data_IF_944044697908
#
_entry.id   IF_944044697908
#
_cell.length_a   1.000
_cell.length_b   1.000
_cell.length_c   1.000
_cell.angle_alpha   90.00
_cell.angle_beta   90.00
_cell.angle_gamma   90.00
#
_symmetry.space_group_name_H-M   'P 1'
#
loop_
_entity.id
_entity.type
_entity.pdbx_description
1 polymer ?
#
# COMPACT_ATOMS: atom_id res chain seq x y z
N UNK A 1 15.62 -22.32 24.01
CA UNK A 1 14.16 -21.87 24.86
C UNK A 1 12.91 -21.02 24.22
N UNK A 2 13.13 -19.88 23.61
CA UNK A 2 12.21 -19.30 22.56
C UNK A 2 11.84 -19.79 21.67
N UNK A 3 12.81 -20.76 20.69
CA UNK A 3 12.85 -21.59 19.37
C UNK A 3 11.79 -22.57 19.66
N UNK A 4 12.26 -23.37 20.64
CA UNK A 4 11.32 -24.67 20.92
C UNK A 4 9.58 -23.85 20.90
N UNK A 5 9.52 -22.87 21.87
CA UNK A 5 7.87 -22.73 22.09
C UNK A 5 7.51 -21.86 20.86
N UNK A 6 7.93 -21.16 19.67
CA UNK A 6 7.62 -20.58 18.57
C UNK A 6 6.89 -21.41 17.94
N UNK A 7 8.19 -22.77 17.83
CA UNK A 7 7.61 -24.28 17.09
C UNK A 7 5.98 -24.78 17.08
N UNK A 8 6.23 -24.66 18.44
CA UNK A 8 4.87 -25.46 19.28
C UNK A 8 3.77 -24.60 19.01
N UNK A 9 3.63 -23.69 18.66
CA UNK A 9 2.86 -22.22 18.15
C UNK A 9 2.43 -22.57 17.35
N UNK A 10 3.46 -22.37 16.05
CA UNK A 10 3.33 -22.49 14.91
C UNK A 10 3.08 -24.02 14.41
N UNK A 11 2.78 -24.86 14.96
CA UNK A 11 2.25 -26.37 14.40
C UNK A 11 0.88 -26.46 15.07
N UNK A 12 0.24 -25.45 16.10
CA UNK A 12 -1.21 -25.22 16.17
C UNK A 12 -1.89 -24.90 14.98
N UNK A 13 -1.00 -23.75 14.24
CA UNK A 13 -1.73 -23.15 13.11
C UNK A 13 -2.80 -24.33 12.20
N UNK A 14 -3.95 -24.03 11.74
CA UNK A 14 -4.86 -24.32 11.12
C UNK A 14 -5.19 -24.15 9.38
N UNK A 15 -5.06 -22.72 9.57
CA UNK A 15 -5.53 -22.17 8.01
C UNK A 15 -4.21 -20.83 8.41
N UNK A 16 -3.71 -20.42 7.66
CA UNK A 16 -3.08 -19.07 7.25
C UNK A 16 -3.73 -18.48 6.27
N UNK A 17 -3.99 -16.89 6.51
CA UNK A 17 -4.59 -15.76 5.68
C UNK A 17 -3.64 -14.95 4.95
N UNK A 18 -2.94 -14.76 4.01
CA UNK A 18 -2.29 -13.80 3.87
C UNK A 18 -2.78 -12.50 2.83
N UNK A 19 -2.95 -11.35 3.73
CA UNK A 19 -3.67 -10.14 3.18
C UNK A 19 -2.40 -9.53 2.37
N UNK A 20 -2.39 -8.68 1.36
CA UNK A 20 -1.80 -7.85 0.42
C UNK A 20 -0.59 -8.63 -0.23
N UNK A 21 -1.15 -9.80 -0.88
CA UNK A 21 -0.07 -10.84 -1.33
C UNK A 21 0.57 -10.40 -2.35
N UNK A 22 0.42 -9.34 -3.28
CA UNK A 22 1.09 -8.89 -3.91
C UNK A 22 2.50 -7.74 -3.74
N UNK A 23 2.68 -7.82 -2.16
CA UNK A 23 4.05 -7.18 -1.69
C UNK A 23 4.87 -8.20 -1.21
N UNK A 24 4.33 -9.34 -1.36
CA UNK A 24 4.94 -10.45 -0.83
C UNK A 24 6.45 -11.26 -1.80
N UNK A 25 7.18 -11.52 -1.79
CA UNK A 25 8.26 -12.16 -2.73
C UNK A 25 8.36 -14.18 -2.81
N UNK A 26 8.54 -14.62 -4.10
CA UNK A 26 8.11 -15.51 -4.36
C UNK A 26 8.88 -16.50 -3.47
N UNK A 27 10.08 -15.92 -3.22
CA UNK A 27 10.71 -16.56 -1.83
C UNK A 27 10.11 -16.43 -0.90
N UNK A 28 9.88 -15.68 -0.28
CA UNK A 28 8.66 -15.81 0.69
C UNK A 28 7.55 -16.29 0.84
N UNK A 29 7.31 -16.42 -0.14
CA UNK A 29 6.07 -17.74 -0.16
C UNK A 29 6.40 -19.16 -0.04
N UNK A 30 7.73 -19.14 -0.51
CA UNK A 30 8.03 -20.75 -0.74
C UNK A 30 8.68 -21.02 0.38
N UNK A 31 9.41 -20.04 0.85
CA UNK A 31 9.75 -20.25 2.15
C UNK A 31 8.98 -20.77 3.47
N UNK A 32 7.57 -19.90 3.45
CA UNK A 32 6.70 -19.81 4.12
C UNK A 32 6.13 -21.89 3.96
N UNK A 33 5.52 -22.16 2.69
CA UNK A 33 4.99 -23.73 2.45
C UNK A 33 6.20 -24.68 3.27
N UNK A 34 7.71 -24.23 2.88
CA UNK A 34 8.74 -25.51 3.12
C UNK A 34 8.70 -25.57 4.73
N UNK A 35 8.10 -23.69 5.19
CA UNK A 35 8.38 -24.30 6.66
C UNK A 35 7.60 -24.86 7.29
N UNK A 36 6.38 -24.63 6.52
CA UNK A 36 5.10 -25.04 7.22
C UNK A 36 4.81 -27.32 7.13
N UNK A 37 5.52 -27.76 5.70
CA UNK A 37 6.02 -28.92 5.27
C UNK A 37 7.33 -29.61 6.29
N UNK A 38 7.86 -29.04 6.61
CA UNK A 38 8.89 -29.02 7.62
C UNK A 38 8.25 -29.37 9.52
N UNK A 39 7.09 -28.38 9.49
CA UNK A 39 6.81 -28.21 10.81
C UNK A 39 6.25 -29.58 10.94
N UNK A 40 4.77 -29.62 10.00
CA UNK A 40 3.69 -30.79 10.15
C UNK A 40 4.34 -32.13 9.84
N UNK A 41 6.12 -32.56 9.63
CA UNK A 41 6.24 -33.55 8.73
C UNK A 41 5.42 -34.20 7.66
N UNK A 42 5.34 -33.31 6.46
CA UNK A 42 3.85 -33.82 5.87
C UNK A 42 4.87 -33.37 4.30
N UNK A 43 5.10 -34.08 3.35
CA UNK A 43 5.62 -33.41 2.07
C UNK A 43 4.62 -32.81 0.74
N UNK A 44 3.63 -32.25 1.69
CA UNK A 44 2.54 -31.77 1.10
C UNK A 44 2.70 -30.10 1.16
N UNK A 45 2.33 -29.33 0.11
CA UNK A 45 3.10 -28.10 0.87
C UNK A 45 1.83 -27.40 1.54
N UNK A 46 3.11 -26.27 2.61
CA UNK A 46 2.25 -25.83 3.79
C UNK A 46 2.07 -26.59 4.67
N UNK A 47 2.65 -28.30 4.49
CA UNK A 47 2.13 -28.87 5.20
C UNK A 47 0.73 -29.79 5.22
N UNK A 48 0.19 -29.08 4.24
CA UNK A 48 -1.43 -29.68 4.36
C UNK A 48 -2.46 -28.53 4.97
N UNK A 49 -1.70 -27.43 5.44
CA UNK A 49 -2.59 -26.60 5.51
C UNK A 49 -3.02 -25.82 4.88
N UNK A 50 -4.47 -25.24 5.02
CA UNK A 50 -5.40 -24.86 4.17
C UNK A 50 -4.53 -23.01 4.15
N UNK A 51 -4.83 -22.92 2.98
CA UNK A 51 -4.35 -20.84 2.62
C UNK A 51 -4.95 -20.53 2.06
N UNK A 52 -5.23 -18.91 2.44
CA UNK A 52 -6.26 -18.14 1.61
C UNK A 52 -5.15 -16.89 1.63
N UNK A 53 -4.95 -16.66 0.22
CA UNK A 53 -3.82 -15.38 -0.58
C UNK A 53 -5.18 -14.64 -1.35
N UNK A 54 -5.34 -13.14 -0.88
CA UNK A 54 -5.81 -11.92 -0.52
C UNK A 54 -4.79 -10.94 -1.14
N UNK A 55 -5.50 -9.85 -2.05
CA UNK A 55 -4.54 -8.86 -2.45
C UNK A 55 -4.73 -8.60 -3.95
N UNK A 56 -3.83 -7.66 -4.31
CA UNK A 56 -4.40 -7.21 -5.73
C UNK A 56 -2.63 -7.20 -6.09
N UNK A 57 -2.79 -7.88 -7.44
CA UNK A 57 -1.15 -7.91 -8.09
C UNK A 57 -1.10 -6.56 -8.77
N UNK A 58 -2.00 -6.23 -8.94
CA UNK A 58 -1.69 -4.50 -10.31
C UNK A 58 -1.47 -3.43 -8.73
N UNK A 59 -1.41 -3.81 -7.33
CA UNK A 59 -1.13 -2.52 -6.80
C UNK A 59 0.90 -2.82 -6.34
N UNK A 60 1.64 -2.46 -5.30
CA UNK A 60 2.65 -2.62 -5.20
C UNK A 60 3.00 -3.83 -4.99
N UNK A 61 4.71 -4.31 -5.72
CA UNK A 61 5.20 -5.64 -5.93
C UNK A 61 6.26 -5.50 -4.75
N UNK A 62 6.41 -6.95 -4.59
CA UNK A 62 6.77 -6.62 -3.47
C UNK A 62 8.67 -5.86 -3.90
N UNK A 63 9.02 -5.24 -2.28
CA UNK A 63 10.31 -4.77 -2.51
C UNK A 63 11.32 -4.86 -2.80
N UNK A 64 12.01 -5.88 -2.58
CA UNK A 64 12.93 -7.30 -3.12
C UNK A 64 12.61 -8.55 -3.27
N UNK A 65 13.24 -9.46 -4.05
CA UNK A 65 12.87 -10.50 -4.65
C UNK A 65 11.80 -10.53 -5.93
N UNK A 66 11.31 -11.73 -6.50
CA UNK A 66 10.43 -11.56 -7.58
C UNK A 66 9.12 -11.87 -7.15
N UNK A 67 8.25 -11.20 -7.59
CA UNK A 67 6.79 -11.32 -7.83
C UNK A 67 6.26 -12.25 -7.17
N UNK A 68 5.22 -12.89 -6.48
CA UNK A 68 4.71 -14.03 -5.80
C UNK A 68 4.18 -15.13 -6.87
N UNK A 69 3.88 -14.41 -7.71
CA UNK A 69 3.91 -15.33 -8.79
C UNK A 69 4.55 -16.25 -9.63
N UNK A 70 5.72 -15.69 -9.43
CA UNK A 70 6.98 -16.45 -9.55
C UNK A 70 7.60 -17.72 -9.24
N UNK A 71 6.53 -18.02 -7.53
CA UNK A 71 6.80 -18.89 -7.10
C UNK A 71 6.33 -20.41 -7.52
N UNK A 72 7.33 -21.47 -7.29
CA UNK A 72 6.30 -22.40 -7.72
C UNK A 72 5.31 -23.40 -6.99
N UNK A 73 5.66 -22.82 -6.14
CA UNK A 73 3.55 -22.89 -4.94
C UNK A 73 3.08 -22.07 -5.17
N UNK A 74 3.05 -20.92 -5.95
CA UNK A 74 1.86 -20.37 -6.58
C UNK A 74 0.95 -21.27 -7.71
N UNK A 75 1.15 -22.04 -8.35
CA UNK A 75 0.30 -22.94 -9.12
C UNK A 75 -0.11 -23.77 -8.59
N UNK A 76 -0.47 -24.02 -6.81
CA UNK A 76 -1.86 -24.93 -6.11
C UNK A 76 -2.41 -23.94 -6.28
N UNK A 77 -2.64 -22.76 -6.02
CA UNK A 77 -3.62 -21.87 -5.72
C UNK A 77 -4.96 -21.88 -6.77
N UNK A 78 -6.11 -21.69 -6.66
CA UNK A 78 -7.09 -21.19 -7.68
C UNK A 78 -7.77 -20.18 -7.40
N UNK A 79 -7.33 -19.42 -8.74
CA UNK A 79 -7.97 -17.80 -8.23
C UNK A 79 -9.46 -17.51 -8.18
N UNK A 80 -9.47 -16.80 -7.73
CA UNK A 80 -11.10 -16.26 -7.45
C UNK A 80 -10.52 -14.78 -7.79
N UNK A 81 -11.35 -14.33 -8.80
CA UNK A 81 -11.51 -13.04 -9.14
C UNK A 81 -12.81 -11.99 -8.70
N UNK A 82 -12.71 -10.88 -8.02
CA UNK A 82 -13.81 -10.08 -7.15
C UNK A 82 -13.72 -8.63 -8.67
N UNK A 83 -14.75 -8.84 -8.88
CA UNK A 83 -14.80 -7.98 -10.44
C UNK A 83 -15.57 -6.74 -10.07
N UNK A 84 -16.33 -6.62 -8.70
CA UNK A 84 -17.42 -5.51 -8.54
C UNK A 84 -16.35 -4.72 -7.47
N UNK A 85 -15.84 -3.49 -7.31
CA UNK A 85 -15.89 -2.44 -6.09
C UNK A 85 -16.67 -1.90 -5.40
N UNK A 86 -16.76 -2.45 -4.54
CA UNK A 86 -17.74 -1.90 -3.50
C UNK A 86 -16.83 -0.59 -3.16
N UNK A 87 -16.14 -0.22 -2.52
CA UNK A 87 -15.68 1.19 -2.22
C UNK A 87 -16.15 2.24 -3.41
N UNK A 88 -16.04 2.30 -4.91
CA UNK A 88 -15.92 3.04 -5.96
C UNK A 88 -17.10 2.61 -6.86
N UNK A 89 -18.41 1.84 -6.04
CA UNK A 89 -19.61 1.64 -6.40
C UNK A 89 -20.87 3.18 -7.13
N UNK A 90 -20.25 4.05 -5.96
CA UNK A 90 -20.97 5.35 -6.77
C UNK A 90 -20.29 5.84 -7.51
N UNK A 91 -19.06 5.88 -8.10
CA UNK A 91 -18.51 6.18 -9.27
C UNK A 91 -17.70 5.76 -10.06
N UNK A 92 -18.64 5.17 -11.14
CA UNK A 92 -18.30 4.17 -12.02
C UNK A 92 -17.34 4.43 -13.18
N UNK A 93 -17.40 5.85 -13.46
CA UNK A 93 -16.18 6.74 -14.49
C UNK A 93 -14.81 6.39 -13.39
N UNK A 94 -14.72 7.27 -12.14
CA UNK A 94 -13.88 6.79 -11.36
C UNK A 94 -13.04 5.43 -11.30
N UNK A 95 -14.33 4.65 -11.07
CA UNK A 95 -13.75 2.92 -11.29
C UNK A 95 -12.72 2.70 -11.99
N UNK A 96 -13.69 2.90 -13.18
CA UNK A 96 -13.25 2.65 -15.10
C UNK A 96 -11.50 3.80 -14.82
N UNK A 97 -11.55 4.91 -14.50
CA UNK A 97 -10.45 5.16 -14.43
C UNK A 97 -8.93 4.76 -13.58
N UNK A 98 -9.57 3.96 -12.50
CA UNK A 98 -8.23 3.64 -11.94
C UNK A 98 -8.56 2.07 -12.28
N UNK A 99 -9.01 1.39 -12.67
CA UNK A 99 -8.33 -0.12 -13.53
C UNK A 99 -8.22 0.26 -15.01
N UNK A 100 -8.12 1.43 -15.56
CA UNK A 100 -6.98 2.07 -16.42
C UNK A 100 -5.42 2.31 -15.75
N UNK A 101 -5.69 2.43 -14.90
CA UNK A 101 -4.14 3.07 -14.30
C UNK A 101 -3.81 2.08 -13.63
N UNK A 102 -4.38 1.10 -12.97
CA UNK A 102 -3.55 -0.42 -12.75
C UNK A 102 -3.13 -0.80 -13.89
N UNK A 103 -3.05 -1.10 -14.93
CA UNK A 103 -2.85 -1.59 -15.91
C UNK A 103 -1.82 -0.70 -16.84
N UNK A 104 -1.80 0.54 -16.46
CA UNK A 104 -0.78 1.43 -17.04
C UNK A 104 -1.32 2.09 -18.59
N UNK A 105 -2.51 1.90 -18.68
CA UNK A 105 -3.37 2.36 -19.43
C UNK A 105 -3.84 3.52 -19.27
N UNK A 106 -4.11 4.90 -20.10
CA UNK A 106 -4.35 6.27 -20.25
C UNK A 106 -5.12 6.47 -21.14
N UNK A 107 -6.56 6.45 -21.01
CA UNK A 107 -7.27 7.05 -22.31
C UNK A 107 -7.50 8.34 -22.13
N UNK A 108 -7.99 9.27 -23.39
CA UNK A 108 -8.34 10.61 -23.03
C UNK A 108 -9.45 11.36 -22.68
N UNK A 109 -10.52 10.49 -22.25
CA UNK A 109 -11.17 10.50 -21.19
C UNK A 109 -10.37 10.93 -19.72
N UNK A 110 -9.79 9.86 -19.63
CA UNK A 110 -8.86 9.36 -18.13
C UNK A 110 -8.02 10.78 -17.96
N UNK A 111 -7.55 11.26 -19.00
CA UNK A 111 -6.25 12.79 -19.09
C UNK A 111 -7.44 13.51 -18.81
N UNK A 112 -8.32 13.69 -18.92
CA UNK A 112 -9.39 14.76 -18.74
C UNK A 112 -10.51 15.20 -17.83
N UNK A 113 -10.34 13.83 -17.16
CA UNK A 113 -11.00 13.61 -15.39
C UNK A 113 -9.73 13.91 -14.62
N UNK A 114 -8.30 13.47 -15.06
CA UNK A 114 -7.17 14.15 -14.16
C UNK A 114 -6.76 15.39 -14.23
N UNK A 115 -6.96 15.85 -15.52
CA UNK A 115 -6.79 17.51 -15.59
C UNK A 115 -7.43 18.52 -15.08
N UNK A 116 -9.03 18.19 -14.79
CA UNK A 116 -9.82 19.00 -14.31
C UNK A 116 -9.30 18.70 -12.96
N UNK A 117 -9.50 17.66 -12.57
CA UNK A 117 -8.86 17.78 -10.45
C UNK A 117 -7.53 18.44 -10.29
N UNK A 118 -6.84 18.45 -10.96
CA UNK A 118 -5.73 19.21 -11.34
C UNK A 118 -5.60 20.94 -10.87
N UNK A 119 -6.45 21.12 -11.83
CA UNK A 119 -6.94 22.68 -11.76
C UNK A 119 -7.43 23.25 -11.05
N UNK A 120 -8.25 22.65 -9.75
CA UNK A 120 -9.32 22.74 -8.72
C UNK A 120 -7.88 23.17 -7.63
N UNK A 121 -6.95 22.86 -7.87
CA UNK A 121 -6.14 22.98 -6.14
C UNK A 121 -5.15 24.15 -6.32
N UNK A 122 -4.25 24.99 -7.56
CA UNK A 122 -3.72 25.60 -7.66
C UNK A 122 -4.55 27.35 -7.55
N UNK A 123 -5.88 26.81 -7.59
CA UNK A 123 -6.25 28.18 -6.63
C UNK A 123 -6.42 28.17 -4.85
N UNK A 124 -6.47 27.17 -4.53
CA UNK A 124 -7.19 26.89 -3.04
C UNK A 124 -5.57 26.86 -2.01
N UNK A 125 -4.24 27.12 -2.23
CA UNK A 125 -3.63 26.67 -1.58
C UNK A 125 -2.85 28.01 -1.00
N UNK A 126 -2.93 28.43 0.16
CA UNK A 126 -2.57 30.03 0.54
C UNK A 126 -1.08 30.16 0.64
N UNK A 127 -0.61 31.15 -0.26
CA UNK A 127 0.53 31.65 -0.46
C UNK A 127 1.31 32.07 1.03
N UNK A 128 1.80 31.48 1.95
CA UNK A 128 2.15 31.54 3.56
C UNK A 128 3.84 32.27 3.07
N UNK A 129 3.59 33.53 3.29
CA UNK A 129 4.61 34.54 3.98
C UNK A 129 5.80 33.87 4.70
N UNK A 130 6.86 33.55 4.36
CA UNK A 130 8.11 32.44 4.93
C UNK A 130 9.16 32.93 6.09
N UNK A 131 8.18 33.73 6.92
CA UNK A 131 9.34 34.41 7.75
C UNK A 131 9.35 34.08 9.43
N UNK A 132 9.50 32.59 9.68
CA UNK A 132 9.55 31.85 11.05
C UNK A 132 11.05 31.02 10.81
N UNK A 133 11.62 31.18 11.54
CA UNK A 133 12.50 29.57 12.14
C UNK A 133 12.12 28.70 12.14
N UNK A 134 12.65 27.75 11.51
CA UNK A 134 11.94 26.05 11.49
C UNK A 134 11.79 25.67 12.98
N UNK A 135 11.36 24.76 13.09
CA UNK A 135 11.10 23.94 14.81
C UNK A 135 11.60 22.93 14.45
N UNK A 136 12.18 22.36 15.35
CA UNK A 136 13.05 20.82 15.48
C UNK A 136 11.93 20.38 16.59
N UNK A 137 11.54 18.58 16.01
CA UNK A 137 11.48 17.96 16.97
C UNK A 137 11.85 16.79 17.36
N UNK A 138 12.47 16.17 18.22
CA UNK A 138 13.47 15.13 18.41
C UNK A 138 12.37 13.61 19.05
N UNK A 139 12.46 12.73 18.39
CA UNK A 139 12.22 12.00 18.98
C UNK A 139 12.74 11.32 20.37
N UNK A 140 11.92 11.34 21.63
CA UNK A 140 12.35 10.93 22.50
C UNK A 140 11.89 9.63 22.82
N UNK A 141 12.93 8.16 23.35
CA UNK A 141 12.16 7.15 23.29
C UNK A 141 12.62 6.91 24.98
N UNK A 142 11.09 5.81 25.72
CA UNK A 142 11.55 5.94 27.23
C UNK A 142 11.29 4.26 27.37
N UNK A 143 11.68 4.12 28.43
CA UNK A 143 11.52 2.10 28.75
C UNK A 143 11.15 2.46 30.22
N UNK A 144 9.67 2.10 30.80
CA UNK A 144 9.36 2.46 31.76
C UNK A 144 9.37 4.28 31.76
N UNK A 145 9.53 4.47 33.12
CA UNK A 145 9.53 5.87 33.37
C UNK A 145 10.73 6.96 32.99
N UNK A 146 11.76 6.25 32.05
CA UNK A 146 12.89 6.61 32.16
C UNK A 146 13.11 6.82 30.39
N UNK A 147 13.78 7.90 30.27
CA UNK A 147 14.56 8.20 28.83
C UNK A 147 15.59 7.56 28.54
N UNK A 148 15.70 6.80 27.32
CA UNK A 148 16.99 5.52 26.89
C UNK A 148 17.39 6.37 26.02
N UNK A 149 18.51 6.40 26.08
CA UNK A 149 19.64 6.45 25.22
C UNK A 149 19.55 5.70 23.96
N UNK A 150 19.23 6.47 23.15
CA UNK A 150 18.94 5.63 21.40
C UNK A 150 20.06 5.20 21.14
N UNK A 151 21.21 5.79 21.04
CA UNK A 151 22.37 5.46 20.27
C UNK A 151 22.23 3.79 19.65
N UNK A 152 22.05 2.93 20.72
CA UNK A 152 22.51 1.43 20.60
C UNK A 152 21.09 1.04 19.95
N UNK A 153 19.08 1.11 19.99
CA UNK A 153 18.22 0.70 19.89
C UNK A 153 18.15 1.38 18.48
N UNK A 154 18.49 2.75 18.13
CA UNK A 154 18.32 2.74 16.51
C UNK A 154 18.82 2.03 15.54
N UNK A 155 20.18 1.77 15.79
CA UNK A 155 20.85 0.37 14.86
C UNK A 155 20.05 -0.45 15.01
N UNK A 156 19.45 -1.34 15.57
CA UNK A 156 18.37 -2.51 15.76
C UNK A 156 17.53 -2.38 14.98
N UNK A 157 16.04 -0.52 15.17
CA UNK A 157 15.13 -0.19 15.01
C UNK A 157 15.09 -0.10 14.06
N UNK A 158 15.77 1.25 13.73
CA UNK A 158 15.11 2.33 12.62
C UNK A 158 15.43 1.41 11.27
N UNK A 159 15.87 1.17 10.82
CA UNK A 159 16.03 -0.26 9.66
C UNK A 159 15.33 -0.93 9.30
N UNK A 160 14.29 -0.91 10.27
CA UNK A 160 12.71 -1.42 9.59
C UNK A 160 11.52 -0.60 10.13
N UNK A 161 11.55 0.63 10.13
CA UNK A 161 10.63 1.82 10.50
C UNK A 161 10.75 2.98 9.94
N UNK A 162 9.70 2.96 9.12
CA UNK A 162 10.01 4.69 8.40
C UNK A 162 10.04 5.86 9.03
N UNK A 163 10.09 5.89 11.09
CA UNK A 163 10.13 7.06 11.45
C UNK A 163 11.63 7.66 11.79
N UNK A 164 11.33 9.27 11.46
CA UNK A 164 12.43 9.74 11.74
C UNK A 164 12.65 10.18 12.99
N UNK A 165 13.88 10.16 13.40
CA UNK A 165 14.61 10.21 14.58
C UNK A 165 14.52 11.90 15.15
N UNK A 166 14.61 13.12 13.79
CA UNK A 166 14.32 14.37 14.04
C UNK A 166 13.09 14.81 12.78
N UNK A 167 12.48 15.52 13.52
CA UNK A 167 11.25 16.07 12.64
C UNK A 167 11.94 17.39 12.46
N UNK A 168 12.13 18.14 11.32
CA UNK A 168 12.37 19.83 10.89
C UNK A 168 10.95 19.97 10.67
N UNK A 169 10.44 21.02 11.25
CA UNK A 169 8.66 21.51 10.81
C UNK A 169 8.76 23.29 10.45
N UNK A 170 8.09 23.32 9.48
CA UNK A 170 8.31 24.92 9.52
C UNK A 170 6.60 25.04 9.12
N UNK A 171 6.19 26.21 9.39
CA UNK A 171 4.74 26.69 8.81
C UNK A 171 4.59 26.94 6.98
N UNK A 172 3.56 26.23 6.49
CA UNK A 172 3.79 26.12 5.58
C UNK A 172 4.48 24.84 5.14
N UNK A 173 5.15 24.06 5.67
CA UNK A 173 5.84 23.12 5.09
C UNK A 173 4.60 22.11 4.94
N UNK A 174 4.95 21.00 3.85
CA UNK A 174 4.07 19.91 3.40
C UNK A 174 4.65 18.70 4.64
N UNK A 175 3.99 18.22 5.09
CA UNK A 175 3.91 16.53 5.74
C UNK A 175 3.02 15.50 5.46
N UNK A 176 3.54 14.37 6.06
CA UNK A 176 3.05 13.37 5.35
C UNK A 176 2.50 12.59 7.28
N UNK A 177 0.98 12.22 6.74
CA UNK A 177 0.57 11.58 8.39
C UNK A 177 0.99 9.91 7.85
N UNK A 178 1.77 9.29 9.32
CA UNK A 178 1.88 7.73 8.95
C UNK A 178 1.44 6.83 9.97
N UNK A 179 -0.03 7.30 10.43
CA UNK A 179 -0.93 6.70 11.71
C UNK A 179 -2.20 6.43 11.10
N UNK A 180 -3.07 6.03 11.55
CA UNK A 180 -4.51 5.63 11.14
C UNK A 180 -5.42 6.36 12.16
N UNK A 181 -4.76 6.52 13.01
CA UNK A 181 -5.96 7.39 14.37
C UNK A 181 -7.10 8.05 13.81
N UNK A 182 -6.65 8.79 12.31
CA UNK A 182 -7.66 9.71 11.93
C UNK A 182 -8.45 9.25 10.80
N UNK A 183 -8.63 7.91 10.73
CA UNK A 183 -9.14 6.74 9.70
C UNK A 183 -10.89 7.56 9.39
N UNK A 184 -11.69 7.45 10.25
CA UNK A 184 -13.41 8.23 9.97
C UNK A 184 -12.95 9.55 9.60
N UNK A 185 -12.10 10.33 10.00
CA UNK A 185 -11.75 11.79 9.76
C UNK A 185 -11.10 11.78 8.02
N UNK A 186 -10.95 10.99 7.27
CA UNK A 186 -10.37 10.53 5.90
C UNK A 186 -9.19 11.27 6.05
N UNK A 187 -8.29 10.70 7.30
CA UNK A 187 -6.93 11.42 7.32
C UNK A 187 -6.13 9.77 7.11
N UNK A 188 -5.01 9.67 6.38
CA UNK A 188 -4.91 7.94 5.78
C UNK A 188 -3.19 7.81 6.45
N UNK A 189 -2.35 6.58 6.25
CA UNK A 189 -1.23 7.04 6.07
C UNK A 189 -0.60 7.30 4.92
N UNK A 190 0.19 7.77 4.76
CA UNK A 190 0.71 8.73 3.35
C UNK A 190 -0.19 9.85 3.15
N UNK A 191 -0.95 10.67 3.98
CA UNK A 191 -1.93 11.58 3.51
C UNK A 191 -1.20 13.27 3.74
N UNK A 192 -1.07 13.60 2.91
CA UNK A 192 -0.55 14.97 3.10
C UNK A 192 -1.13 16.39 3.38
N UNK A 193 -0.52 16.96 4.15
CA UNK A 193 -0.99 18.22 5.24
C UNK A 193 0.03 19.11 4.83
N UNK A 194 -0.65 20.37 4.96
CA UNK A 194 -0.17 21.28 5.07
C UNK A 194 0.24 22.06 6.77
N UNK A 195 1.42 22.43 6.91
CA UNK A 195 1.60 23.00 8.52
C UNK A 195 1.28 24.28 8.67
N UNK A 196 -0.38 24.21 9.38
CA UNK A 196 -0.73 25.81 9.56
C UNK A 196 -0.30 26.70 10.12
N UNK A 197 -0.14 25.79 11.72
CA UNK A 197 1.13 26.81 12.76
C UNK A 197 1.56 25.12 13.75
N UNK A 198 2.87 26.14 13.98
CA UNK A 198 3.37 25.09 14.69
C UNK A 198 3.03 26.02 16.19
N UNK A 199 2.75 24.98 17.30
CA UNK A 199 2.06 25.64 18.54
C UNK A 199 3.46 25.47 19.76
N UNK A 200 3.95 23.52 19.51
CA UNK A 200 5.35 23.87 20.55
C UNK A 200 5.73 22.18 19.69
N UNK A 201 6.94 22.08 20.78
CA UNK A 201 7.55 20.74 20.21
C UNK A 201 6.74 19.30 19.96
N UNK A 202 5.55 19.37 20.75
CA UNK A 202 4.79 18.31 20.34
C UNK A 202 3.56 18.28 20.15
N UNK A 203 3.13 19.60 19.73
CA UNK A 203 1.94 20.12 19.11
C UNK A 203 2.00 21.29 17.79
N UNK A 204 1.04 20.68 16.49
CA UNK A 204 1.24 21.34 15.55
C UNK A 204 -0.47 21.14 14.73
N UNK A 205 -0.59 22.31 14.42
CA UNK A 205 -2.19 22.15 13.17
C UNK A 205 -1.52 21.94 11.97
N UNK A 206 -2.51 20.94 11.29
CA UNK A 206 -1.90 20.64 9.98
C UNK A 206 -3.53 20.67 9.41
N UNK A 207 -3.23 21.30 7.94
CA UNK A 207 -4.97 21.12 7.20
C UNK A 207 -4.16 20.36 6.42
N UNK A 208 -5.24 19.30 6.36
CA UNK A 208 -5.10 17.94 5.00
C UNK A 208 -5.91 18.55 4.07
N UNK A 209 -5.21 18.28 2.84
CA UNK A 209 -6.35 18.20 1.97
C UNK A 209 -7.41 17.22 1.99
N UNK A 210 -8.72 16.97 1.48
CA UNK A 210 -9.19 15.78 1.49
C UNK A 210 -8.06 14.91 -0.11
N UNK A 211 -7.94 13.90 0.43
CA UNK A 211 -6.98 12.69 -0.22
C UNK A 211 -6.27 14.02 -1.32
N UNK A 212 -5.56 14.54 -1.11
CA UNK A 212 -4.30 14.84 -1.98
C UNK A 212 -3.16 14.04 -2.88
N UNK A 213 -3.44 13.76 -3.81
CA UNK A 213 -2.23 12.84 -4.33
C UNK A 213 -1.09 13.58 -5.40
N UNK A 214 -0.14 13.74 -5.14
CA UNK A 214 1.33 13.92 -5.84
C UNK A 214 1.09 12.98 -7.07
N UNK A 215 0.79 13.05 -8.80
CA UNK A 215 1.09 12.01 -9.74
C UNK A 215 2.46 12.89 -10.31
N UNK A 216 3.71 12.45 -10.00
CA UNK A 216 4.62 13.83 -10.53
C UNK A 216 6.08 12.35 -10.77
N UNK A 217 6.81 12.54 -11.34
CA UNK A 217 8.01 11.89 -11.53
C UNK A 217 8.69 11.27 -10.59
N UNK A 218 8.58 11.35 -9.01
CA UNK A 218 9.13 10.37 -7.72
C UNK A 218 8.25 9.21 -7.83
N UNK A 219 7.10 9.11 -8.29
CA UNK A 219 6.70 8.14 -8.71
C UNK A 219 7.07 6.87 -9.37
N UNK A 220 8.16 6.35 -9.06
CA UNK A 220 9.14 5.47 -9.47
C UNK A 220 8.57 4.04 -9.28
N UNK A 221 7.59 3.39 -8.62
CA UNK A 221 7.39 2.54 -8.46
C UNK A 221 5.88 1.56 -9.48
N UNK A 222 6.18 0.45 -9.94
CA UNK A 222 4.81 -0.01 -10.95
C UNK A 222 3.88 0.06 -9.36
N UNK A 223 2.15 0.41 -9.44
CA UNK A 223 1.06 0.19 -8.92
C UNK A 223 1.25 1.34 -7.93
N UNK A 224 2.20 1.91 -7.73
CA UNK A 224 2.22 3.56 -7.19
C UNK A 224 0.82 4.35 -7.19
N UNK A 225 1.11 4.78 -8.33
CA UNK A 225 0.03 5.84 -8.74
C UNK A 225 -1.38 5.09 -8.01
N UNK A 226 -1.51 4.06 -8.92
CA UNK A 226 -3.16 3.27 -8.39
C UNK A 226 -3.08 2.78 -7.05
N UNK A 227 -2.33 2.46 -6.52
CA UNK A 227 -2.35 2.26 -4.94
C UNK A 227 -2.43 4.21 -4.39
N UNK A 228 -2.10 4.94 -4.46
CA UNK A 228 -2.35 6.27 -4.26
C UNK A 228 -3.84 6.83 -4.58
N UNK A 229 -4.02 6.63 -5.81
CA UNK A 229 -5.80 7.18 -6.39
C UNK A 229 -6.74 6.26 -5.48
N UNK A 230 -6.33 5.04 -5.91
CA UNK A 230 -7.48 3.91 -4.95
C UNK A 230 -7.85 3.99 -3.87
N UNK A 231 -7.06 4.79 -2.93
CA UNK A 231 -7.25 5.08 -1.40
C UNK A 231 -8.64 6.42 -1.42
N UNK A 232 -8.95 7.00 -2.67
CA UNK A 232 -10.11 7.57 -2.52
C UNK A 232 -11.40 6.47 -2.94
N UNK A 233 -12.44 7.31 -2.28
CA UNK A 233 -14.12 6.79 -2.38
C UNK A 233 -14.76 7.09 -3.98
N UNK A 234 -14.52 8.53 -3.90
CA UNK A 234 -14.71 8.69 -5.11
C UNK A 234 -14.26 9.93 -5.83
N UNK A 235 -13.84 10.68 -7.41
CA UNK A 235 -13.36 11.26 -7.88
C UNK A 235 -13.50 12.65 -7.13
N UNK A 236 -14.99 12.79 -6.69
CA UNK A 236 -15.10 14.20 -5.73
C UNK A 236 -13.96 14.28 -4.95
N UNK A 237 -13.38 13.02 -4.13
CA UNK A 237 -12.30 13.22 -2.95
C UNK A 237 -11.20 13.45 -3.25
N UNK A 238 -11.05 13.29 -4.39
CA UNK A 238 -9.49 13.04 -5.14
C UNK A 238 -9.31 14.19 -5.92
N UNK A 239 -7.80 15.14 -4.87
CA UNK A 239 -7.37 16.10 -5.41
C UNK A 239 -6.23 15.99 -5.72
N UNK A 240 -5.21 16.24 -7.04
CA UNK A 240 -4.48 15.85 -7.75
C UNK A 240 -3.66 17.14 -8.42
N UNK A 241 -2.39 16.70 -6.81
CA UNK A 241 -1.69 18.53 -7.21
C UNK A 241 -0.55 18.43 -8.41
N UNK A 242 -0.08 17.34 -9.13
CA UNK A 242 0.52 17.29 -10.12
C UNK A 242 0.25 16.46 -10.71
N UNK A 243 0.52 16.38 -12.38
CA UNK A 243 0.30 14.88 -13.09
C UNK A 243 1.66 15.03 -14.09
N UNK A 244 2.14 14.13 -14.15
CA UNK A 244 2.61 13.63 -14.89
C UNK A 244 2.56 12.03 -15.70
N UNK A 245 2.18 11.93 -16.98
CA UNK A 245 1.86 10.39 -17.80
C UNK A 245 3.27 9.70 -17.21
N UNK A 246 4.16 10.15 -17.22
CA UNK A 246 5.19 8.61 -16.69
C UNK A 246 4.96 8.35 -15.25
N UNK A 247 4.04 9.27 -14.08
CA UNK A 247 3.75 8.38 -13.19
C UNK A 247 3.25 6.99 -13.14
N UNK A 248 2.26 7.45 -13.99
CA UNK A 248 1.20 5.99 -14.07
C UNK A 248 1.90 4.71 -14.81
N UNK A 249 2.70 3.63 -14.32
CA UNK A 249 3.23 2.34 -14.57
C UNK A 249 2.47 1.41 -13.95
N UNK A 250 2.30 0.22 -15.04
CA UNK A 250 2.51 -1.18 -14.72
C UNK A 250 3.53 -2.15 -14.76
N UNK A 251 3.62 -2.81 -14.38
CA UNK A 251 4.59 -4.34 -14.88
C UNK A 251 4.16 -4.90 -15.83
N UNK A 252 4.64 -5.07 -16.93
CA UNK A 252 4.21 -5.90 -18.26
C UNK A 252 4.14 -7.19 -17.60
N UNK A 253 5.14 -7.96 -17.00
CA UNK A 253 4.84 -9.40 -15.86
C UNK A 253 3.53 -9.73 -15.20
N UNK A 254 3.17 -8.50 -14.55
CA UNK A 254 1.90 -8.82 -14.02
C UNK A 254 0.57 -8.94 -14.80
N UNK A 255 0.74 -7.72 -16.03
CA UNK A 255 -0.07 -7.28 -16.87
C UNK A 255 -0.43 -8.99 -17.43
N UNK A 256 1.21 -9.78 -18.12
CA UNK A 256 0.88 -11.04 -18.64
C UNK A 256 0.27 -12.24 -17.43
N UNK A 257 0.44 -11.75 -16.33
CA UNK A 257 0.15 -13.30 -15.20
C UNK A 257 -1.62 -12.98 -14.97
N UNK A 258 -1.60 -11.47 -14.94
CA UNK A 258 -3.61 -11.20 -14.87
C UNK A 258 -4.41 -11.99 -16.27
N UNK A 259 -3.79 -11.65 -17.29
CA UNK A 259 -4.62 -12.32 -18.61
C UNK A 259 -4.67 -13.78 -18.37
N UNK A 260 -3.88 -13.85 -18.53
CA UNK A 260 -3.24 -15.78 -18.50
C UNK A 260 -3.99 -16.38 -16.86
N UNK A 261 -3.97 -16.00 -16.40
CA UNK A 261 -5.26 -15.97 -14.81
C UNK A 261 -6.78 -16.32 -15.42
N UNK A 262 -7.11 -15.12 -16.23
CA UNK A 262 -8.35 -14.82 -16.18
C UNK A 262 -8.65 -15.47 -17.50
N UNK A 263 -8.08 -16.00 -18.45
CA UNK A 263 -7.96 -17.09 -19.41
C UNK A 263 -8.41 -18.35 -19.04
N UNK A 264 -7.43 -19.22 -18.18
CA UNK A 264 -7.28 -19.70 -17.19
C UNK A 264 -8.62 -19.93 -16.09
N UNK A 265 -9.09 -19.16 -15.85
CA UNK A 265 -10.62 -18.81 -14.58
C UNK A 265 -11.66 -19.05 -15.42
N UNK A 266 -11.90 -18.38 -16.64
CA UNK A 266 -12.81 -19.05 -17.36
C UNK A 266 -13.16 -20.17 -18.06
N UNK A 267 -11.66 -20.79 -18.49
CA UNK A 267 -11.38 -22.15 -18.70
C UNK A 267 -12.26 -23.08 -17.18
N UNK A 268 -11.82 -23.23 -16.39
CA UNK A 268 -12.11 -23.77 -14.80
C UNK A 268 -13.49 -23.55 -14.72
N UNK A 269 -13.86 -22.03 -14.70
CA UNK A 269 -15.10 -22.51 -14.03
C UNK A 269 -16.02 -22.95 -15.19
N UNK A 270 -16.24 -22.67 -16.56
CA UNK A 270 -16.79 -23.80 -17.41
C UNK A 270 -16.61 -25.23 -16.98
N UNK A 271 -15.73 -25.77 -16.40
CA UNK A 271 -15.76 -26.96 -15.68
C UNK A 271 -16.57 -27.10 -14.97
N UNK A 272 -16.49 -26.02 -13.80
CA UNK A 272 -17.54 -26.31 -12.47
C UNK A 272 -19.00 -25.44 -12.61
N UNK A 273 -19.40 -24.95 -13.91
CA UNK A 273 -20.72 -24.90 -14.18
C UNK A 273 -21.23 -26.34 -14.71
N UNK A 274 -21.84 -27.10 -13.80
CA UNK A 274 -22.96 -28.01 -13.93
C UNK A 274 -23.68 -26.94 -13.99
N UNK A 275 -25.08 -27.25 -14.67
CA UNK A 275 -26.03 -26.52 -14.97
C UNK A 275 -26.67 -26.35 -13.69
N UNK A 276 -27.12 -25.05 -13.65
CA UNK A 276 -27.59 -24.65 -12.54
C UNK A 276 -29.27 -23.67 -13.64
#
# INVERSE_FOLDING_TARGET
MHDQNLRQELKKIKFIIIDEISMVSADLLSFISDLFTKLHNKPIKFGGIPILLIGDLAQLPPVKGAQVFFSPVWKIFFPLFLTFSRRQQNDLPFYSLLQNVSFGIITDNDKKMIFEKHATIDSQLPSLQLNQSPLISIAKDYYNDGPINTDETDKMFNKHTNYPREVILKEGCQVMFLNIKYFFKRVYNGSIGVVLRVLNESLIEVVFSISTVSLDTSMFAYGQSYVAMSRTTSRQTLDITYFDLISIKADKKMIKKYEKLQKENRTKLRKYLIDI
#
